data_IF_927607663945
#
_entry.id   IF_927607663945
#
_cell.length_a   1.000
_cell.length_b   1.000
_cell.length_c   1.000
_cell.angle_alpha   90.00
_cell.angle_beta   90.00
_cell.angle_gamma   90.00
#
_symmetry.space_group_name_H-M   'P 1'
#
loop_
_entity.id
_entity.type
_entity.pdbx_description
1 polymer ?
#
# COMPACT_ATOMS: atom_id res chain seq x y z
N UNK A 1 22.48 -34.20 -8.35
CA UNK A 1 21.88 -32.29 -7.46
C UNK A 1 23.36 -31.78 -7.00
N UNK A 2 23.29 -30.27 -7.23
CA UNK A 2 24.27 -29.58 -6.86
C UNK A 2 24.43 -29.37 -4.92
N UNK A 3 25.59 -29.61 -4.53
CA UNK A 3 25.55 -29.61 -2.69
C UNK A 3 25.00 -28.32 -2.09
N UNK A 4 24.32 -28.78 -1.98
CA UNK A 4 23.20 -27.36 -1.08
C UNK A 4 22.39 -26.71 -1.74
N UNK A 5 22.34 -27.11 -2.92
CA UNK A 5 20.81 -26.90 -3.92
C UNK A 5 19.65 -26.94 -3.26
N UNK A 6 18.86 -26.80 -3.18
CA UNK A 6 17.16 -27.18 -3.24
C UNK A 6 16.66 -27.54 -3.83
N UNK A 7 15.57 -29.11 -4.39
CA UNK A 7 15.34 -29.36 -4.96
C UNK A 7 14.01 -28.16 -6.07
N UNK A 8 13.29 -27.78 -5.29
CA UNK A 8 12.46 -26.85 -5.47
C UNK A 8 12.64 -25.84 -4.84
N UNK A 9 11.96 -25.08 -4.97
CA UNK A 9 11.62 -22.95 -4.38
C UNK A 9 10.55 -23.60 -2.68
N UNK A 10 9.58 -24.84 -2.97
CA UNK A 10 8.76 -24.76 -1.70
C UNK A 10 9.90 -25.21 -0.42
N UNK A 11 11.58 -25.72 -0.50
CA UNK A 11 12.16 -26.13 0.37
C UNK A 11 12.62 -24.65 0.71
N UNK A 12 12.25 -23.70 0.45
CA UNK A 12 13.02 -22.26 1.16
C UNK A 12 11.93 -21.87 1.67
N UNK A 13 10.90 -22.62 2.29
CA UNK A 13 9.49 -22.11 3.53
C UNK A 13 10.45 -22.34 4.59
N UNK A 14 10.15 -21.23 5.81
CA UNK A 14 10.65 -20.93 6.71
C UNK A 14 12.26 -20.65 6.83
N UNK A 15 13.01 -21.57 8.17
CA UNK A 15 14.38 -20.82 8.69
C UNK A 15 14.45 -19.22 8.26
N UNK A 16 12.96 -18.45 8.53
CA UNK A 16 13.22 -16.68 8.49
C UNK A 16 14.09 -16.66 9.90
N UNK A 17 15.17 -15.57 9.16
CA UNK A 17 15.55 -15.15 10.77
C UNK A 17 14.66 -14.38 11.52
N UNK A 18 15.23 -14.19 13.04
CA UNK A 18 15.25 -13.50 13.63
C UNK A 18 16.05 -12.23 13.80
N UNK A 19 15.69 -11.07 14.27
CA UNK A 19 16.00 -9.36 14.56
C UNK A 19 15.99 -8.81 15.21
N UNK A 20 16.92 -8.14 16.02
CA UNK A 20 16.59 -7.49 17.18
C UNK A 20 16.24 -6.13 16.64
N UNK A 21 15.49 -5.04 17.30
CA UNK A 21 15.66 -3.75 16.93
C UNK A 21 16.10 -3.22 18.09
N UNK A 22 16.81 -1.90 16.72
CA UNK A 22 17.48 -1.10 17.51
C UNK A 22 17.21 0.30 17.93
N UNK A 23 16.73 1.10 16.82
CA UNK A 23 16.31 2.16 16.91
C UNK A 23 14.90 2.51 17.17
N UNK A 24 13.47 1.50 16.65
CA UNK A 24 12.21 1.37 16.86
C UNK A 24 12.46 0.67 17.99
N UNK A 25 11.60 1.19 19.31
CA UNK A 25 11.14 1.55 20.73
C UNK A 25 12.61 0.85 20.95
N UNK A 26 13.55 1.72 21.26
CA UNK A 26 14.83 1.99 21.30
C UNK A 26 14.80 2.01 23.47
N UNK A 27 14.03 3.05 23.22
CA UNK A 27 13.60 3.70 24.84
C UNK A 27 12.62 2.53 25.89
N UNK A 28 12.35 1.59 25.52
CA UNK A 28 12.09 0.87 26.26
C UNK A 28 12.31 0.15 27.06
N UNK A 29 12.12 -0.68 28.17
CA UNK A 29 12.98 -1.11 29.30
C UNK A 29 13.21 -3.06 28.74
N UNK A 30 12.68 -3.16 27.61
CA UNK A 30 13.26 -4.48 27.49
C UNK A 30 13.43 -4.51 25.52
N UNK A 31 13.77 -5.31 25.80
CA UNK A 31 14.60 -5.78 24.26
C UNK A 31 13.29 -6.06 22.78
N UNK A 32 12.92 -5.69 21.80
CA UNK A 32 12.23 -6.20 20.97
C UNK A 32 13.12 -6.84 19.60
N UNK A 33 12.68 -8.30 19.70
CA UNK A 33 13.13 -8.81 18.32
C UNK A 33 11.85 -9.69 17.36
N UNK A 34 12.48 -9.43 16.19
CA UNK A 34 11.09 -9.54 15.00
C UNK A 34 12.02 -10.92 14.09
N UNK A 35 10.56 -11.53 14.10
CA UNK A 35 11.01 -12.70 13.26
C UNK A 35 10.26 -12.27 12.00
N UNK A 36 10.83 -12.63 10.98
CA UNK A 36 10.50 -12.21 9.72
C UNK A 36 10.28 -13.02 8.59
N UNK A 37 9.21 -12.87 8.95
CA UNK A 37 8.43 -14.22 7.44
C UNK A 37 7.90 -13.48 6.41
N UNK A 38 8.44 -12.43 6.18
CA UNK A 38 8.40 -11.43 4.99
C UNK A 38 9.48 -12.19 4.01
N UNK A 39 10.12 -12.71 4.28
CA UNK A 39 11.35 -13.65 3.92
C UNK A 39 11.01 -14.50 3.44
N UNK A 40 9.86 -15.61 3.29
CA UNK A 40 9.55 -16.48 2.79
C UNK A 40 9.07 -16.66 0.94
N UNK A 41 9.84 -17.52 0.35
CA UNK A 41 9.42 -17.24 -0.76
C UNK A 41 8.23 -16.26 -1.90
N UNK A 42 7.02 -16.51 -1.42
CA UNK A 42 6.05 -16.01 -1.74
C UNK A 42 5.52 -14.76 -0.65
N UNK A 43 6.86 -13.90 0.02
CA UNK A 43 6.47 -12.98 0.62
C UNK A 43 6.11 -12.74 2.08
N UNK A 44 5.46 -14.18 2.48
CA UNK A 44 4.54 -13.74 4.10
C UNK A 44 4.47 -15.22 4.79
N UNK A 45 4.21 -14.98 5.88
CA UNK A 45 3.89 -16.45 6.64
C UNK A 45 2.84 -17.33 6.02
N UNK A 46 1.80 -17.13 5.27
CA UNK A 46 1.06 -18.06 4.59
C UNK A 46 1.51 -19.60 3.68
N UNK A 47 2.95 -19.08 3.18
CA UNK A 47 3.65 -19.83 2.75
C UNK A 47 3.65 -21.25 3.86
N UNK A 48 3.82 -21.47 5.11
CA UNK A 48 3.81 -22.25 5.75
C UNK A 48 2.41 -23.03 5.94
N UNK A 49 1.21 -22.21 5.45
CA UNK A 49 -0.11 -22.28 5.95
C UNK A 49 -0.33 -23.46 4.64
N UNK A 50 0.05 -22.42 3.45
CA UNK A 50 -0.21 -23.28 1.97
C UNK A 50 0.62 -24.78 1.54
N UNK A 51 1.75 -24.70 2.62
CA UNK A 51 2.57 -25.91 2.70
C UNK A 51 1.30 -26.78 3.35
N UNK A 52 1.32 -26.59 4.51
CA UNK A 52 0.22 -27.81 4.99
C UNK A 52 -1.18 -28.22 4.74
N UNK A 53 -1.84 -26.53 4.07
CA UNK A 53 -3.20 -27.05 3.26
C UNK A 53 -2.87 -28.04 2.30
N UNK A 54 -1.43 -27.86 1.32
CA UNK A 54 -1.75 -28.98 0.29
C UNK A 54 -1.25 -30.50 1.04
N UNK A 55 -0.25 -30.54 1.56
CA UNK A 55 -0.06 -31.79 2.67
C UNK A 55 -1.10 -32.19 2.67
N UNK A 56 -2.17 -31.86 3.61
CA UNK A 56 -3.78 -32.10 4.09
C UNK A 56 -4.56 -32.37 2.66
N UNK A 57 -4.54 -31.54 2.12
CA UNK A 57 -5.07 -31.94 0.67
C UNK A 57 -4.71 -33.28 0.07
N UNK A 58 -3.53 -33.71 -0.18
CA UNK A 58 -3.02 -34.78 -0.92
C UNK A 58 -3.69 -36.35 0.66
N UNK A 59 -3.70 -35.89 1.55
CA UNK A 59 -4.00 -36.70 2.72
C UNK A 59 -5.42 -37.16 2.69
N UNK A 60 -6.31 -35.89 2.21
CA UNK A 60 -7.58 -36.32 1.88
C UNK A 60 -7.92 -36.62 0.91
N UNK A 61 -7.18 -36.79 -0.52
CA UNK A 61 -7.18 -37.54 -1.58
C UNK A 61 -7.03 -36.85 -2.59
N UNK A 62 -6.87 -35.96 -2.54
CA UNK A 62 -6.60 -35.29 -3.67
C UNK A 62 -5.49 -35.38 -4.65
N UNK A 63 -5.70 -35.76 -6.04
CA UNK A 63 -4.62 -36.59 -6.89
C UNK A 63 -3.61 -35.49 -7.77
N UNK A 64 -3.05 -35.60 -8.16
CA UNK A 64 -1.98 -35.67 -9.05
C UNK A 64 -2.95 -33.94 -9.98
N UNK A 65 -2.56 -32.99 -10.20
CA UNK A 65 -3.51 -31.92 -11.36
C UNK A 65 -4.85 -31.76 -10.86
N UNK A 66 -5.21 -31.91 -9.61
CA UNK A 66 -6.72 -31.78 -8.64
C UNK A 66 -6.32 -29.80 -8.61
N UNK A 67 -7.30 -29.60 -8.38
CA UNK A 67 -7.72 -28.03 -8.01
C UNK A 67 -7.98 -27.93 -6.67
N UNK A 68 -7.23 -26.98 -6.43
CA UNK A 68 -7.45 -26.01 -5.12
C UNK A 68 -7.94 -25.10 -5.21
N UNK A 69 -9.16 -24.85 -3.85
CA UNK A 69 -10.22 -23.29 -4.15
C UNK A 69 -9.89 -22.58 -2.63
N UNK A 70 -10.37 -21.67 -3.14
CA UNK A 70 -9.88 -20.66 -1.36
C UNK A 70 -10.46 -19.36 -2.17
N UNK A 71 -11.17 -18.74 -0.78
CA UNK A 71 -11.96 -17.01 -1.17
C UNK A 71 -10.83 -16.54 0.22
N UNK A 72 -10.27 -15.66 -1.24
CA UNK A 72 -9.17 -15.20 -0.41
C UNK A 72 -8.65 -13.52 -1.42
N UNK A 73 -7.81 -12.47 -0.88
CA UNK A 73 -8.03 -11.54 -1.73
C UNK A 73 -6.41 -11.20 -1.28
N UNK A 74 -5.15 -11.90 -0.91
CA UNK A 74 -4.44 -11.72 -0.19
C UNK A 74 -3.13 -12.33 -0.27
N UNK A 75 -2.47 -13.07 1.00
CA UNK A 75 -1.27 -13.91 0.80
C UNK A 75 -1.32 -14.88 1.03
N UNK A 76 -2.63 -15.79 1.21
CA UNK A 76 -3.06 -17.24 1.19
C UNK A 76 -3.44 -17.28 -0.30
N UNK A 77 -3.98 -16.46 -0.93
CA UNK A 77 -3.79 -17.21 -2.40
C UNK A 77 -2.50 -16.85 -3.27
N UNK A 78 -1.77 -16.17 -2.90
CA UNK A 78 -0.27 -15.90 -3.41
C UNK A 78 0.71 -16.71 -3.24
N UNK A 79 0.51 -17.65 -1.53
CA UNK A 79 1.17 -18.77 -1.23
C UNK A 79 0.78 -20.25 -1.64
N UNK A 80 -0.52 -20.04 -2.01
CA UNK A 80 -1.11 -21.87 -2.64
C UNK A 80 -0.87 -21.29 -3.96
N UNK A 81 -0.69 -20.59 -4.80
CA UNK A 81 -0.50 -20.48 -5.99
C UNK A 81 1.05 -20.86 -6.48
N UNK A 82 1.85 -20.38 -5.63
CA UNK A 82 3.01 -20.82 -5.68
C UNK A 82 3.59 -21.94 -5.73
N UNK A 83 2.92 -22.89 -4.32
CA UNK A 83 2.78 -24.13 -4.23
C UNK A 83 2.58 -24.99 -5.19
N UNK A 84 1.20 -24.43 -5.56
CA UNK A 84 0.49 -25.35 -6.31
C UNK A 84 0.94 -25.25 -7.93
N UNK A 85 1.36 -24.17 -8.84
CA UNK A 85 2.70 -24.51 -9.53
C UNK A 85 3.65 -24.89 -9.48
N UNK A 86 4.42 -25.25 -8.29
CA UNK A 86 5.88 -26.18 -8.15
C UNK A 86 5.14 -27.53 -8.33
N UNK A 87 4.25 -28.09 -7.72
CA UNK A 87 3.16 -28.86 -7.25
C UNK A 87 2.21 -29.63 -8.16
N UNK A 88 1.99 -28.87 -9.58
CA UNK A 88 0.98 -29.28 -10.45
C UNK A 88 -0.03 -29.27 -10.01
N UNK A 89 -0.60 -28.81 -9.37
CA UNK A 89 -2.14 -28.69 -9.03
C UNK A 89 -2.41 -27.52 -9.46
N UNK A 90 -3.61 -27.35 -9.63
CA UNK A 90 -4.13 -25.95 -10.66
C UNK A 90 -4.76 -25.15 -9.30
N UNK A 91 -5.01 -23.61 -9.68
CA UNK A 91 -5.74 -22.95 -8.47
C UNK A 91 -7.47 -22.19 -9.23
N UNK A 92 -8.50 -22.20 -8.33
CA UNK A 92 -9.58 -20.93 -8.60
C UNK A 92 -9.48 -20.23 -7.11
N UNK A 93 -9.33 -19.11 -7.39
CA UNK A 93 -9.09 -17.90 -6.19
C UNK A 93 -10.39 -17.03 -6.60
N UNK A 94 -11.43 -17.15 -5.55
CA UNK A 94 -12.53 -16.14 -5.29
C UNK A 94 -12.47 -14.85 -4.82
N UNK A 95 -12.51 -13.98 -5.65
CA UNK A 95 -11.89 -12.33 -4.61
C UNK A 95 -13.12 -11.20 -5.14
N UNK A 96 -13.34 -10.60 -4.09
CA UNK A 96 -14.44 -9.31 -3.99
C UNK A 96 -13.73 -8.33 -5.13
N UNK A 97 -15.02 -7.81 -5.74
CA UNK A 97 -14.83 -6.56 -6.65
C UNK A 97 -13.68 -5.50 -6.25
N UNK A 98 -13.49 -5.26 -4.86
CA UNK A 98 -13.02 -4.28 -4.30
C UNK A 98 -11.44 -4.36 -4.65
N UNK A 99 -11.20 -5.58 -4.75
CA UNK A 99 -9.47 -6.00 -5.12
C UNK A 99 -8.61 -5.34 -6.11
N UNK A 100 -7.60 -4.53 -5.87
CA UNK A 100 -6.69 -4.31 -6.80
C UNK A 100 -6.41 -5.38 -7.80
N UNK A 101 -6.34 -4.37 -9.13
CA UNK A 101 -6.00 -5.60 -10.58
C UNK A 101 -4.42 -5.86 -10.19
N UNK A 102 -3.41 -5.31 -9.46
CA UNK A 102 -2.08 -6.06 -8.88
C UNK A 102 -2.15 -6.73 -8.35
N UNK A 103 -3.12 -7.24 -7.71
CA UNK A 103 -3.69 -8.54 -6.46
C UNK A 103 -3.93 -9.98 -7.33
N UNK A 104 -4.94 -9.17 -8.12
CA UNK A 104 -5.67 -10.36 -9.55
C UNK A 104 -4.11 -10.71 -10.19
N UNK A 105 -3.57 -10.02 -10.89
CA UNK A 105 -2.76 -10.15 -12.10
C UNK A 105 -1.34 -10.88 -11.17
N UNK A 106 -1.06 -10.77 -10.02
CA UNK A 106 -0.09 -11.78 -9.50
C UNK A 106 -0.57 -13.03 -9.25
N UNK A 107 -1.72 -13.30 -8.68
CA UNK A 107 -2.63 -14.91 -9.21
C UNK A 107 -2.32 -15.26 -10.04
N UNK A 108 -2.54 -14.53 -11.32
CA UNK A 108 -2.87 -15.26 -12.61
C UNK A 108 -1.54 -15.49 -13.20
N UNK A 109 -0.35 -14.84 -12.58
CA UNK A 109 1.11 -14.96 -12.94
C UNK A 109 1.42 -16.26 -12.74
N UNK A 110 1.23 -16.84 -11.43
CA UNK A 110 0.99 -18.42 -11.40
C UNK A 110 0.31 -19.37 -11.55
N UNK A 111 -0.51 -18.72 -12.66
CA UNK A 111 -1.35 -19.53 -13.76
C UNK A 111 -2.76 -19.64 -13.10
N UNK A 112 -3.08 -18.94 -11.88
CA UNK A 112 -4.39 -19.18 -11.48
C UNK A 112 -5.47 -18.83 -12.22
N UNK A 113 -6.73 -19.45 -11.63
CA UNK A 113 -8.15 -18.69 -12.23
C UNK A 113 -7.99 -17.84 -10.97
N UNK A 114 -8.88 -16.62 -11.79
CA UNK A 114 -9.04 -15.85 -10.78
C UNK A 114 -10.56 -15.43 -11.07
N UNK A 115 -11.86 -15.50 -10.18
CA UNK A 115 -13.17 -15.21 -10.04
C UNK A 115 -13.34 -14.34 -9.28
N UNK A 116 -14.26 -13.28 -9.81
CA UNK A 116 -14.60 -11.40 -9.04
C UNK A 116 -15.77 -11.91 -8.43
N UNK A 117 -16.52 -11.99 -7.36
CA UNK A 117 -17.46 -11.44 -6.79
C UNK A 117 -17.98 -10.17 -6.34
N UNK A 118 -19.32 -9.68 -6.39
CA UNK A 118 -19.57 -8.17 -5.94
C UNK A 118 -19.22 -8.59 -4.23
N UNK A 119 -18.90 -7.21 -3.33
CA UNK A 119 -18.97 -6.48 -2.43
C UNK A 119 -20.00 -6.11 -1.86
N UNK A 120 -20.99 -5.77 -2.45
CA UNK A 120 -22.02 -5.38 -1.60
C UNK A 120 -23.43 -6.29 -1.92
N UNK A 121 -22.68 -7.38 -0.97
CA UNK A 121 -23.76 -8.86 -0.87
C UNK A 121 -23.57 -8.94 0.02
N UNK A 122 -24.96 -9.84 1.06
CA UNK A 122 -24.63 -10.31 2.14
C UNK A 122 -23.95 -11.62 2.19
N UNK A 123 -23.72 -12.27 3.21
CA UNK A 123 -22.76 -12.94 3.26
C UNK A 123 -23.18 -14.70 2.80
N UNK A 124 -24.80 -14.71 3.24
CA UNK A 124 -25.33 -16.03 2.46
C UNK A 124 -26.14 -15.77 0.99
N UNK A 125 -25.55 -14.58 0.50
CA UNK A 125 -26.13 -14.37 -0.72
C UNK A 125 -25.24 -15.09 -1.84
N UNK A 126 -26.01 -15.86 -2.51
CA UNK A 126 -25.23 -16.96 -3.68
C UNK A 126 -23.76 -16.32 -4.67
N UNK A 127 -24.26 -14.84 -4.68
CA UNK A 127 -22.97 -14.18 -5.52
C UNK A 127 -22.34 -13.75 -4.75
N UNK A 128 -21.96 -14.16 -3.33
CA UNK A 128 -20.74 -13.73 -2.22
C UNK A 128 -19.68 -14.24 -2.47
N UNK A 129 -18.81 -13.85 -2.58
CA UNK A 129 -17.25 -14.55 -2.88
C UNK A 129 -17.14 -16.25 -1.70
N UNK A 130 -17.95 -15.89 -0.44
CA UNK A 130 -17.78 -17.12 0.11
C UNK A 130 -18.65 -18.47 -0.25
N UNK A 131 -19.77 -18.08 -0.99
CA UNK A 131 -21.38 -19.04 -1.21
C UNK A 131 -20.53 -19.46 -2.81
N UNK A 132 -19.82 -18.49 -3.33
CA UNK A 132 -19.18 -18.37 -5.05
C UNK A 132 -18.05 -19.91 -4.59
N UNK A 133 -17.07 -19.57 -3.90
CA UNK A 133 -15.96 -20.93 -3.50
C UNK A 133 -16.54 -21.81 -3.00
N UNK A 134 -17.73 -21.96 -2.31
CA UNK A 134 -18.38 -23.54 -1.68
C UNK A 134 -19.23 -23.80 -2.90
N UNK A 135 -19.47 -23.32 -3.80
CA UNK A 135 -20.45 -23.27 -5.09
C UNK A 135 -19.16 -24.27 -5.93
N UNK A 136 -18.69 -23.51 -6.26
CA UNK A 136 -17.17 -23.75 -7.03
C UNK A 136 -16.42 -25.16 -6.79
N UNK A 137 -15.97 -24.96 -5.38
CA UNK A 137 -15.67 -26.03 -4.94
C UNK A 137 -16.47 -27.70 -5.00
N UNK A 138 -17.51 -27.48 -4.33
CA UNK A 138 -18.58 -28.98 -4.70
C UNK A 138 -18.82 -29.47 -6.62
N UNK A 139 -18.66 -28.46 -7.00
CA UNK A 139 -18.86 -28.36 -8.58
C UNK A 139 -17.68 -29.00 -9.70
N UNK A 140 -16.49 -28.89 -8.57
CA UNK A 140 -15.19 -29.05 -9.51
C UNK A 140 -14.59 -30.10 -9.03
N UNK A 141 -14.46 -31.63 -10.22
CA UNK A 141 -14.01 -32.88 -9.82
C UNK A 141 -12.95 -32.71 -9.04
N UNK A 142 -12.32 -33.62 -8.52
CA UNK A 142 -10.50 -33.78 -8.11
C UNK A 142 -10.51 -32.65 -7.19
N UNK A 143 -11.03 -31.68 -6.43
CA UNK A 143 -11.04 -30.41 -5.84
C UNK A 143 -10.79 -30.62 -4.11
N UNK A 144 -10.52 -29.73 -3.84
CA UNK A 144 -9.61 -29.56 -2.11
C UNK A 144 -10.32 -27.54 -2.07
N UNK A 145 -11.21 -27.76 -1.34
CA UNK A 145 -11.53 -26.41 -0.71
C UNK A 145 -10.69 -25.89 0.58
N UNK A 146 -9.72 -25.01 0.14
CA UNK A 146 -8.95 -24.71 1.68
C UNK A 146 -9.28 -23.90 3.06
N UNK A 147 -10.15 -23.33 2.75
CA UNK A 147 -11.11 -22.74 3.87
C UNK A 147 -10.29 -22.25 5.32
N UNK A 148 -9.30 -21.19 4.93
CA UNK A 148 -8.40 -20.81 5.89
C UNK A 148 -9.08 -20.32 7.38
N UNK A 149 -10.43 -20.32 7.38
CA UNK A 149 -11.28 -19.88 8.55
C UNK A 149 -11.50 -20.83 9.36
N UNK A 150 -11.87 -21.60 8.47
CA UNK A 150 -12.14 -22.63 9.36
C UNK A 150 -11.67 -24.20 9.44
N UNK A 151 -10.29 -24.18 8.58
CA UNK A 151 -9.48 -25.44 8.26
C UNK A 151 -8.74 -25.83 9.44
N UNK A 152 -8.54 -26.54 10.27
CA UNK A 152 -7.45 -26.96 11.41
C UNK A 152 -6.07 -27.45 10.79
N UNK A 153 -6.10 -27.45 9.46
CA UNK A 153 -4.48 -27.34 9.23
C UNK A 153 -3.59 -26.30 9.41
N UNK A 154 -4.80 -24.77 9.13
CA UNK A 154 -4.16 -23.32 9.59
C UNK A 154 -3.26 -23.64 11.16
N UNK A 155 -4.09 -23.66 12.10
CA UNK A 155 -3.21 -23.06 13.26
C UNK A 155 -1.85 -24.60 13.35
N UNK A 156 -2.07 -26.02 12.87
CA UNK A 156 -1.60 -26.84 12.95
C UNK A 156 -0.17 -26.78 12.21
N UNK A 157 -0.18 -25.38 11.03
CA UNK A 157 0.76 -25.20 10.36
C UNK A 157 1.70 -24.94 11.24
N UNK A 158 1.35 -24.24 11.57
CA UNK A 158 2.35 -22.84 12.65
C UNK A 158 2.33 -23.74 14.21
N UNK A 159 1.96 -24.69 14.57
CA UNK A 159 2.36 -25.53 15.52
C UNK A 159 3.56 -26.23 15.08
N UNK A 160 3.48 -26.92 13.82
CA UNK A 160 3.93 -28.11 13.69
C UNK A 160 5.47 -27.43 12.41
N UNK A 161 5.86 -25.79 12.17
CA UNK A 161 6.64 -25.33 11.63
C UNK A 161 7.15 -24.05 12.61
N UNK A 162 6.09 -23.55 12.58
CA UNK A 162 6.18 -22.10 13.18
C UNK A 162 7.20 -22.25 14.33
N UNK A 163 6.28 -22.78 15.84
CA UNK A 163 6.29 -22.76 16.84
C UNK A 163 8.08 -23.25 17.32
N UNK A 164 7.93 -24.91 16.50
CA UNK A 164 9.28 -25.41 16.54
C UNK A 164 10.87 -24.62 16.28
N UNK A 165 10.33 -24.22 15.02
CA UNK A 165 11.41 -23.11 14.64
C UNK A 165 11.93 -21.90 15.18
N UNK A 166 11.39 -21.22 15.97
CA UNK A 166 11.14 -20.20 16.35
C UNK A 166 12.01 -20.57 18.11
N UNK A 167 11.61 -21.54 18.56
CA UNK A 167 12.02 -22.84 19.79
C UNK A 167 13.52 -22.65 19.51
N UNK A 168 13.73 -23.75 18.65
CA UNK A 168 15.01 -23.99 18.22
C UNK A 168 15.73 -22.96 17.45
N UNK A 169 15.69 -21.68 17.50
CA UNK A 169 16.32 -20.60 17.27
C UNK A 169 16.96 -19.45 18.34
N UNK A 170 15.90 -19.81 19.33
CA UNK A 170 15.79 -19.08 20.48
C UNK A 170 16.35 -19.85 21.37
N UNK A 171 16.28 -21.02 21.69
CA UNK A 171 16.70 -21.89 22.72
C UNK A 171 15.07 -21.50 23.51
N UNK A 172 14.15 -21.11 23.37
CA UNK A 172 13.05 -20.32 24.53
C UNK A 172 13.25 -19.48 25.53
N UNK A 173 14.73 -18.77 24.71
CA UNK A 173 14.95 -17.52 26.01
C UNK A 173 14.15 -15.83 24.87
N UNK A 174 13.20 -16.15 25.59
CA UNK A 174 12.26 -14.65 25.54
C UNK A 174 11.39 -15.05 26.00
N UNK A 175 10.65 -14.10 26.46
CA UNK A 175 9.29 -14.01 27.98
C UNK A 175 8.16 -13.63 27.31
N UNK A 176 7.66 -12.87 25.59
CA UNK A 176 6.52 -12.47 25.14
C UNK A 176 6.76 -12.89 23.85
N UNK A 177 5.60 -13.60 23.08
CA UNK A 177 4.58 -13.48 21.98
C UNK A 177 4.12 -12.73 21.98
N UNK A 178 4.26 -11.94 20.36
CA UNK A 178 3.60 -10.87 19.91
C UNK A 178 2.97 -11.34 18.61
N UNK A 179 1.85 -10.99 18.23
CA UNK A 179 1.25 -11.63 16.81
C UNK A 179 0.44 -10.80 16.38
N UNK A 180 -0.20 -10.43 15.11
CA UNK A 180 -1.26 -9.42 14.93
C UNK A 180 -2.39 -10.67 14.65
N UNK A 181 -3.66 -10.56 14.89
CA UNK A 181 -5.00 -11.65 15.13
C UNK A 181 -5.79 -10.88 13.57
N UNK A 182 -5.67 -12.20 12.71
CA UNK A 182 -6.80 -12.41 11.46
C UNK A 182 -7.01 -13.60 11.80
N UNK A 183 -6.85 -14.70 11.02
CA UNK A 183 -7.41 -16.37 10.52
C UNK A 183 -7.16 -16.62 12.11
N UNK A 184 -6.56 -16.44 13.09
CA UNK A 184 -5.90 -17.48 14.09
C UNK A 184 -5.15 -18.13 14.08
N UNK A 185 -4.91 -18.38 12.70
CA UNK A 185 -3.62 -19.48 12.83
C UNK A 185 -2.21 -19.43 13.34
N UNK A 186 -1.87 -18.35 13.48
CA UNK A 186 -0.27 -17.94 13.60
C UNK A 186 -0.38 -17.80 15.15
N UNK A 187 -1.14 -17.44 15.75
CA UNK A 187 -1.25 -17.58 17.61
C UNK A 187 -1.34 -18.46 18.04
N UNK A 188 -2.42 -19.05 17.66
CA UNK A 188 -3.35 -20.57 17.96
C UNK A 188 -2.08 -21.28 18.00
N UNK A 189 -1.59 -21.44 16.61
CA UNK A 189 -0.55 -23.06 16.41
C UNK A 189 0.85 -22.64 16.75
N UNK A 190 1.17 -21.63 16.74
CA UNK A 190 2.76 -20.66 17.74
C UNK A 190 2.56 -20.85 18.95
N UNK A 191 1.08 -20.37 19.72
CA UNK A 191 1.22 -20.06 21.05
C UNK A 191 1.11 -21.30 21.51
N UNK A 192 0.14 -22.98 21.45
CA UNK A 192 0.31 -23.67 21.89
C UNK A 192 1.11 -24.30 21.97
N UNK A 193 2.21 -24.50 21.21
CA UNK A 193 3.22 -25.11 20.64
C UNK A 193 4.46 -24.63 21.76
N UNK A 194 4.73 -23.01 22.01
CA UNK A 194 5.30 -22.30 23.41
C UNK A 194 4.78 -22.59 24.61
N UNK A 195 3.46 -22.42 24.57
CA UNK A 195 2.92 -22.74 26.23
C UNK A 195 3.16 -23.84 26.50
N UNK A 196 3.48 -25.41 26.07
CA UNK A 196 3.66 -26.38 26.04
C UNK A 196 5.02 -26.71 26.57
N UNK A 197 6.13 -25.73 25.75
CA UNK A 197 7.59 -26.20 26.09
C UNK A 197 7.85 -25.18 26.99
N UNK A 198 7.56 -23.64 27.48
CA UNK A 198 7.34 -23.18 28.33
C UNK A 198 5.84 -21.94 28.82
N UNK A 199 5.39 -22.62 29.62
CA UNK A 199 3.85 -22.52 30.31
C UNK A 199 4.06 -20.84 30.20
N UNK A 200 4.99 -19.93 31.09
CA UNK A 200 5.19 -18.62 31.53
C UNK A 200 5.38 -17.61 30.06
N UNK A 201 5.82 -17.96 28.99
CA UNK A 201 6.01 -17.22 27.93
C UNK A 201 4.25 -16.48 27.91
N UNK A 202 4.39 -15.36 27.72
CA UNK A 202 3.02 -14.41 27.80
C UNK A 202 2.97 -14.45 25.71
N UNK A 203 1.39 -14.75 25.24
CA UNK A 203 0.80 -14.56 24.37
C UNK A 203 0.15 -12.98 24.37
N UNK A 204 0.91 -12.49 23.75
CA UNK A 204 -0.28 -11.04 23.56
C UNK A 204 -0.99 -10.89 21.90
N UNK A 205 -1.66 -10.34 21.56
CA UNK A 205 -2.67 -10.80 20.22
C UNK A 205 -2.67 -8.90 20.15
N UNK A 206 -2.63 -8.72 18.48
CA UNK A 206 -2.57 -7.28 18.46
C UNK A 206 -3.91 -7.12 17.10
N UNK A 207 -4.68 -5.92 17.55
CA UNK A 207 -6.37 -6.14 16.98
C UNK A 207 -6.01 -5.29 16.79
N UNK A 208 -6.80 -4.62 14.74
CA UNK A 208 -7.29 -3.02 14.55
C UNK A 208 -8.38 -2.45 15.65
N UNK A 209 -8.26 -1.58 15.55
CA UNK A 209 -9.14 -0.33 15.84
C UNK A 209 -10.39 -0.84 14.82
N UNK A 210 -11.78 -1.13 15.20
CA UNK A 210 -12.64 -1.62 14.30
C UNK A 210 -13.08 -3.56 13.62
N UNK A 211 -11.81 -4.08 14.66
CA UNK A 211 -12.33 -5.68 14.79
C UNK A 211 -12.95 -6.21 16.11
N UNK A 212 -13.54 -7.36 15.52
CA UNK A 212 -14.37 -7.87 16.96
C UNK A 212 -13.39 -8.48 18.20
N UNK A 213 -12.09 -8.87 18.34
CA UNK A 213 -11.29 -9.97 19.07
C UNK A 213 -11.05 -9.07 20.28
N UNK A 214 -10.47 -7.45 20.43
CA UNK A 214 -10.19 -6.93 21.41
C UNK A 214 -11.42 -6.56 22.73
N UNK A 215 -12.57 -6.01 21.94
CA UNK A 215 -13.84 -6.15 23.10
C UNK A 215 -14.04 -7.50 23.57
N UNK A 216 -13.91 -8.54 22.63
CA UNK A 216 -14.51 -9.56 23.09
C UNK A 216 -13.56 -10.20 24.53
N UNK A 217 -12.27 -10.29 24.11
CA UNK A 217 -11.23 -10.60 25.49
C UNK A 217 -11.58 -10.06 26.20
N UNK A 218 -11.43 -8.83 26.35
CA UNK A 218 -11.61 -7.79 27.27
C UNK A 218 -13.09 -7.70 28.48
N UNK A 219 -13.69 -7.59 27.55
CA UNK A 219 -15.49 -7.49 28.11
C UNK A 219 -16.44 -8.76 27.54
N UNK A 220 -16.03 -9.55 27.32
CA UNK A 220 -16.90 -10.83 26.40
C UNK A 220 -17.43 -10.29 25.77
N UNK A 221 -17.65 -8.94 25.32
CA UNK A 221 -18.77 -8.38 24.39
C UNK A 221 -18.70 -8.68 22.90
N UNK A 222 -19.31 -8.50 22.34
CA UNK A 222 -19.44 -8.49 20.81
C UNK A 222 -20.00 -7.20 20.35
N UNK A 223 -18.90 -6.12 20.11
CA UNK A 223 -18.77 -5.25 19.40
C UNK A 223 -19.72 -5.04 17.64
N UNK A 224 -20.23 -4.24 17.24
CA UNK A 224 -20.65 -4.14 15.75
C UNK A 224 -18.98 -3.34 14.92
N UNK A 225 -18.40 -4.52 14.06
CA UNK A 225 -17.16 -4.13 13.43
C UNK A 225 -17.28 -2.89 12.32
N UNK A 226 -16.35 -2.05 12.44
CA UNK A 226 -16.23 -1.32 11.37
C UNK A 226 -15.10 -1.16 10.56
N UNK A 227 -15.00 -0.29 9.54
CA UNK A 227 -13.61 -0.86 8.46
C UNK A 227 -12.41 0.10 8.97
N UNK A 228 -11.29 -0.61 8.45
CA UNK A 228 -10.53 -0.17 8.97
C UNK A 228 -9.52 -0.38 7.65
N UNK A 229 -8.03 -0.16 8.16
CA UNK A 229 -7.15 0.14 6.33
C UNK A 229 -6.06 -0.77 6.34
N UNK A 230 -6.08 -1.20 7.68
CA UNK A 230 -4.63 -2.75 7.84
C UNK A 230 -5.41 -3.33 7.35
N UNK A 231 -4.32 -4.14 6.70
CA UNK A 231 -4.75 -5.11 5.67
C UNK A 231 -3.86 -6.60 6.58
N UNK A 232 -4.78 -7.69 6.83
CA UNK A 232 -4.43 -9.60 7.08
C UNK A 232 -4.59 -9.44 8.09
N UNK A 233 -5.01 -8.45 9.57
CA UNK A 233 -5.27 -8.68 10.42
C UNK A 233 -6.55 -8.08 11.46
N UNK A 234 -7.74 -8.56 12.11
CA UNK A 234 -8.98 -7.97 12.43
C UNK A 234 -9.84 -8.77 11.90
N UNK A 235 -10.70 -9.18 12.00
CA UNK A 235 -12.30 -9.61 11.52
C UNK A 235 -13.28 -9.35 12.32
N UNK A 236 -14.39 -9.62 11.49
CA UNK A 236 -15.88 -9.44 11.32
C UNK A 236 -16.90 -10.66 12.10
N UNK A 237 -15.92 -10.94 12.17
CA UNK A 237 -16.62 -12.63 12.36
C UNK A 237 -15.39 -13.27 13.13
N UNK A 238 -15.70 -14.44 13.36
CA UNK A 238 -15.33 -15.38 14.95
C UNK A 238 -14.36 -16.95 14.08
N UNK A 239 -13.16 -16.88 13.61
CA UNK A 239 -12.90 -17.95 12.64
C UNK A 239 -12.53 -19.66 13.56
N UNK A 240 -12.85 -20.75 13.31
CA UNK A 240 -12.88 -21.84 14.32
C UNK A 240 -11.43 -22.15 14.66
N UNK A 241 -10.81 -21.07 13.60
CA UNK A 241 -9.05 -21.57 13.78
C UNK A 241 -8.41 -20.59 14.64
N UNK A 242 -9.14 -19.71 15.59
CA UNK A 242 -9.06 -18.65 16.29
C UNK A 242 -9.27 -18.92 17.50
N UNK A 243 -8.13 -19.31 18.65
CA UNK A 243 -8.12 -19.73 20.25
C UNK A 243 -8.15 -18.34 20.47
N UNK A 244 -9.09 -17.55 20.86
CA UNK A 244 -8.55 -16.70 21.92
C UNK A 244 -8.69 -16.84 23.63
N UNK A 245 -8.60 -18.07 23.91
CA UNK A 245 -8.65 -18.26 25.19
C UNK A 245 -6.66 -18.54 25.68
N UNK A 246 -6.09 -19.15 24.68
CA UNK A 246 -4.27 -19.14 24.77
C UNK A 246 -3.84 -17.86 24.99
N UNK A 247 -4.50 -16.25 24.73
CA UNK A 247 -4.00 -15.19 25.13
C UNK A 247 -3.84 -14.60 26.30
N UNK A 248 -2.87 -14.14 27.05
CA UNK A 248 -2.32 -13.63 27.94
C UNK A 248 -2.98 -12.51 28.38
N UNK A 249 -3.02 -11.62 27.29
CA UNK A 249 -3.03 -10.12 26.77
C UNK A 249 -3.62 -10.35 25.19
N UNK A 250 -4.23 -8.50 25.07
CA UNK A 250 -4.76 -8.41 23.87
C UNK A 250 -4.24 -6.95 23.66
N UNK A 251 -3.47 -6.03 22.44
CA UNK A 251 -3.75 -4.68 22.49
C UNK A 251 -4.24 -4.30 21.35
N UNK A 252 -4.77 -3.02 21.55
CA UNK A 252 -5.64 -2.43 20.21
C UNK A 252 -4.74 -1.11 19.64
N UNK A 253 -4.33 -1.04 18.15
CA UNK A 253 -3.95 -0.60 17.75
C UNK A 253 -4.56 0.02 16.33
N UNK A 254 -4.60 1.54 15.92
CA UNK A 254 -5.14 2.39 14.96
C UNK A 254 -4.59 2.62 13.70
N UNK A 255 -4.82 2.64 12.36
CA UNK A 255 -4.33 2.79 11.21
C UNK A 255 -3.01 3.71 11.11
N UNK A 256 -3.40 4.52 11.67
CA UNK A 256 -2.36 5.64 11.60
C UNK A 256 -0.82 4.94 12.58
N UNK A 257 -1.21 4.25 13.24
CA UNK A 257 -0.10 3.90 14.30
C UNK A 257 0.97 2.74 13.75
N UNK A 258 -0.01 2.20 12.82
CA UNK A 258 -0.03 1.16 12.19
C UNK A 258 1.11 0.83 11.06
N UNK A 259 0.83 2.17 10.13
CA UNK A 259 1.03 2.88 8.94
C UNK A 259 2.44 3.24 9.16
N UNK A 260 2.54 4.06 10.17
CA UNK A 260 3.48 5.18 10.70
C UNK A 260 4.33 4.61 11.39
N UNK A 261 4.39 3.05 12.17
CA UNK A 261 5.51 2.43 12.33
C UNK A 261 5.83 1.20 11.87
N UNK A 262 4.69 0.91 10.57
CA UNK A 262 5.80 0.64 8.90
C UNK A 262 6.95 0.65 8.45
N UNK A 263 6.69 2.79 8.40
CA UNK A 263 7.71 3.45 7.71
C UNK A 263 8.62 3.41 8.18
N UNK A 264 8.68 3.55 9.83
CA UNK A 264 9.96 3.37 10.64
C UNK A 264 10.56 2.06 10.48
N UNK A 265 9.91 0.92 10.73
CA UNK A 265 10.78 -0.35 10.42
C UNK A 265 11.10 -0.10 9.22
N UNK A 266 10.92 0.41 7.88
CA UNK A 266 11.69 0.49 6.67
C UNK A 266 13.06 1.51 6.77
N UNK A 267 12.67 2.47 7.55
CA UNK A 267 13.53 3.57 7.06
C UNK A 267 14.72 3.87 8.65
N UNK A 268 14.36 3.11 9.69
CA UNK A 268 15.50 2.82 10.39
C UNK A 268 16.10 1.53 10.94
N UNK A 269 15.16 0.54 10.50
CA UNK A 269 15.87 -0.88 10.77
C UNK A 269 16.29 -1.50 9.19
N UNK A 270 15.23 -0.73 8.25
CA UNK A 270 15.73 -1.89 6.93
C UNK A 270 14.90 -3.05 6.30
N UNK A 271 13.89 -2.98 7.57
CA UNK A 271 13.06 -4.23 7.23
C UNK A 271 12.00 -3.50 6.56
N UNK A 272 11.42 -3.65 5.67
CA UNK A 272 10.79 -3.70 4.34
C UNK A 272 9.48 -4.69 4.45
N UNK A 273 8.18 -3.97 5.23
CA UNK A 273 7.41 -4.94 5.75
C UNK A 273 5.93 -4.83 5.38
N UNK A 274 4.96 -5.27 5.48
CA UNK A 274 3.75 -4.95 5.67
C UNK A 274 2.85 -4.25 6.59
N UNK A 275 1.42 -3.81 6.25
CA UNK A 275 1.38 -2.96 7.66
C UNK A 275 0.95 -3.39 8.86
N UNK A 276 0.65 -4.91 8.53
CA UNK A 276 0.10 -5.73 9.93
C UNK A 276 1.42 -5.90 10.51
N UNK A 277 2.56 -6.06 10.01
CA UNK A 277 4.09 -5.88 10.62
C UNK A 277 4.08 -4.76 11.29
N UNK A 278 3.77 -3.74 10.92
CA UNK A 278 4.10 -2.50 11.45
C UNK A 278 3.05 -2.35 12.88
N UNK A 279 1.69 -2.89 12.99
CA UNK A 279 0.56 -3.13 13.36
C UNK A 279 1.20 -4.07 14.82
N UNK A 280 1.73 -5.35 14.32
CA UNK A 280 2.35 -5.95 15.49
C UNK A 280 3.15 -5.15 16.08
N UNK A 281 4.31 -4.14 15.62
CA UNK A 281 5.71 -3.94 16.56
C UNK A 281 4.90 -3.12 17.01
N UNK A 282 3.81 -1.79 16.40
CA UNK A 282 3.11 -0.38 17.45
C UNK A 282 2.11 -1.60 18.63
N UNK A 283 1.76 -2.85 18.83
CA UNK A 283 0.72 -2.95 19.64
C UNK A 283 1.80 -3.89 20.80
N UNK A 284 3.01 -3.80 20.06
CA UNK A 284 4.28 -4.99 20.95
C UNK A 284 5.04 -2.96 22.08
N UNK A 285 5.03 -2.45 20.83
CA UNK A 285 5.77 -0.95 21.75
C UNK A 285 4.98 -0.35 22.93
N UNK A 286 3.44 -0.26 22.82
CA UNK A 286 2.23 -0.17 23.46
C UNK A 286 2.71 -1.14 24.51
N UNK A 287 2.38 -2.40 24.34
CA UNK A 287 2.11 -3.64 25.58
C UNK A 287 3.48 -3.29 26.54
N UNK A 288 4.84 -3.51 25.96
CA UNK A 288 6.33 -3.26 26.73
C UNK A 288 5.83 -1.55 27.26
N UNK A 289 5.88 -0.32 27.07
CA UNK A 289 5.20 0.52 27.50
C UNK A 289 4.67 0.60 29.16
N UNK A 290 3.83 -0.26 29.04
CA UNK A 290 2.68 -0.81 30.05
C UNK A 290 3.23 -2.30 31.46
N UNK A 291 4.10 -3.18 30.63
CA UNK A 291 4.28 -4.19 31.28
C UNK A 291 5.63 -4.79 31.25
N UNK A 292 6.40 -4.08 30.00
CA UNK A 292 7.96 -4.11 29.85
C UNK A 292 8.53 -4.22 31.40
N UNK A 293 9.77 -4.95 31.14
CA UNK A 293 10.79 -4.84 32.40
C UNK A 293 12.25 -4.95 32.28
N UNK A 294 13.08 -4.65 32.25
CA UNK A 294 14.55 -4.65 32.60
C UNK A 294 14.76 -6.22 31.76
N UNK A 295 15.60 -6.20 30.65
CA UNK A 295 15.98 -7.69 30.39
C UNK A 295 15.29 -8.69 30.20
N UNK A 296 13.76 -8.11 29.83
CA UNK A 296 12.65 -8.80 29.16
C UNK A 296 12.95 -9.02 27.74
N UNK A 297 12.76 -10.26 27.20
CA UNK A 297 12.90 -10.26 25.45
C UNK A 297 11.58 -10.31 24.58
N UNK A 298 11.06 -9.95 24.06
CA UNK A 298 9.40 -9.45 23.52
C UNK A 298 9.76 -10.09 22.09
N UNK A 299 9.60 -11.30 21.43
CA UNK A 299 9.29 -11.97 20.10
C UNK A 299 8.62 -11.06 19.28
N UNK A 300 8.12 -10.27 18.04
CA UNK A 300 6.98 -10.09 17.02
C UNK A 300 7.45 -10.77 15.78
N UNK A 301 6.09 -11.25 15.69
CA UNK A 301 5.56 -11.77 14.28
C UNK A 301 5.44 -10.63 13.27
N UNK A 302 6.56 -10.49 12.43
CA UNK A 302 6.26 -10.08 10.72
C UNK A 302 5.37 -11.15 9.41
N UNK A 303 4.19 -10.59 9.52
CA UNK A 303 3.65 -11.32 9.02
C UNK A 303 4.17 -11.36 7.22
N UNK A 304 4.03 -9.97 6.77
CA UNK A 304 4.43 -10.26 4.96
C UNK A 304 5.59 -9.06 4.52
N UNK A 305 5.81 -9.14 3.51
CA UNK A 305 6.71 -8.36 2.88
C UNK A 305 6.08 -7.01 2.50
N UNK A 306 6.27 -5.66 2.36
CA UNK A 306 6.54 -4.10 2.14
C UNK A 306 5.83 -4.04 0.72
N UNK A 307 6.42 -4.68 -0.41
CA UNK A 307 6.51 -4.55 -1.64
C UNK A 307 4.65 -4.30 -2.33
N UNK A 308 3.89 -5.51 -1.48
CA UNK A 308 2.38 -5.18 -1.89
C UNK A 308 1.62 -3.79 -1.62
N UNK A 309 2.12 -3.23 -0.88
CA UNK A 309 2.05 -1.92 -0.05
C UNK A 309 2.36 -0.61 -0.71
N UNK A 310 3.27 -0.51 -1.35
CA UNK A 310 4.10 0.58 -2.08
C UNK A 310 2.97 1.78 -2.66
N UNK A 311 2.31 1.83 -3.01
CA UNK A 311 1.26 2.68 -3.87
C UNK A 311 0.13 3.05 -2.46
N UNK A 312 0.32 2.42 -1.52
CA UNK A 312 -0.72 2.69 0.01
C UNK A 312 0.31 3.81 0.80
N UNK A 313 0.81 2.52 1.77
CA UNK A 313 1.21 3.07 3.26
C UNK A 313 3.07 3.71 2.29
N UNK A 314 3.41 3.73 1.75
CA UNK A 314 4.59 3.93 0.79
C UNK A 314 4.69 5.17 0.26
N UNK A 315 3.18 5.72 0.15
CA UNK A 315 3.00 6.72 -0.81
C UNK A 315 2.38 7.96 0.32
N UNK A 316 3.50 9.07 0.23
CA UNK A 316 2.68 10.33 1.10
C UNK A 316 1.63 10.86 0.46
N UNK A 317 1.16 10.59 -0.73
CA UNK A 317 -0.30 11.21 -0.71
C UNK A 317 -1.39 10.33 -0.63
N UNK A 318 -1.23 9.00 -0.83
CA UNK A 318 -1.89 8.41 -0.13
C UNK A 318 -2.24 8.18 1.36
N UNK A 319 -1.10 8.53 2.23
CA UNK A 319 -1.14 8.80 3.81
C UNK A 319 -1.70 9.88 3.77
N UNK A 320 -1.67 10.89 3.48
CA UNK A 320 -2.25 12.54 3.73
C UNK A 320 -3.47 12.35 3.25
N UNK A 321 -4.05 11.80 2.36
CA UNK A 321 -5.28 11.48 1.82
C UNK A 321 -6.14 10.67 2.83
N UNK A 322 -5.89 9.92 3.74
CA UNK A 322 -6.08 8.92 4.75
C UNK A 322 -5.72 9.90 6.31
N UNK A 323 -5.45 11.30 6.47
CA UNK A 323 -5.60 11.63 7.41
C UNK A 323 -4.19 11.00 8.04
N UNK A 324 -3.20 10.27 7.57
CA UNK A 324 -2.18 9.42 8.75
C UNK A 324 -0.58 10.47 8.44
N UNK A 325 -0.43 11.22 7.75
CA UNK A 325 0.33 12.00 7.48
C UNK A 325 0.10 13.96 7.51
N UNK A 326 0.45 14.29 8.21
CA UNK A 326 -0.02 15.78 8.67
C UNK A 326 0.88 16.25 6.95
N UNK A 327 -0.15 17.46 6.37
CA UNK A 327 0.07 17.83 5.62
C UNK A 327 1.51 19.02 6.04
N UNK A 328 2.33 18.20 5.35
CA UNK A 328 3.57 19.32 5.00
C UNK A 328 2.52 20.47 5.02
N UNK A 329 3.65 22.11 5.49
CA UNK A 329 3.33 23.33 5.26
C UNK A 329 3.38 22.78 3.23
N UNK A 330 2.70 22.85 2.80
CA UNK A 330 2.54 23.26 1.15
C UNK A 330 3.87 24.17 0.83
N UNK A 331 4.51 24.06 -0.38
CA UNK A 331 5.63 25.08 -0.92
C UNK A 331 4.67 25.96 -1.13
N UNK A 332 3.00 26.38 -0.78
CA UNK A 332 1.68 27.16 -1.29
C UNK A 332 1.04 27.25 -2.73
N UNK A 333 0.81 28.23 -2.98
CA UNK A 333 -0.23 28.09 -4.18
C UNK A 333 0.05 28.60 -5.26
N UNK A 334 -0.50 28.58 -6.33
CA UNK A 334 0.13 29.57 -7.70
C UNK A 334 -0.30 30.81 -7.09
N UNK A 335 -1.40 31.16 -6.61
CA UNK A 335 -1.83 32.29 -5.76
C UNK A 335 -0.38 32.79 -5.23
N UNK A 336 0.12 32.30 -4.41
CA UNK A 336 1.31 32.37 -3.44
C UNK A 336 2.50 33.03 -4.07
N UNK A 337 2.72 32.17 -5.40
CA UNK A 337 3.96 32.48 -6.03
C UNK A 337 3.67 33.47 -6.94
N UNK A 338 2.13 33.75 -7.69
CA UNK A 338 2.20 35.18 -8.26
C UNK A 338 2.06 36.48 -7.52
N UNK A 339 1.71 36.00 -5.93
CA UNK A 339 2.11 37.13 -5.18
C UNK A 339 1.66 38.66 -5.74
N UNK A 340 2.02 39.59 -5.44
CA UNK A 340 2.14 40.88 -6.14
C UNK A 340 1.45 41.16 -7.65
N UNK A 341 1.95 40.02 -8.13
CA UNK A 341 1.78 39.92 -10.06
C UNK A 341 0.09 39.06 -10.03
N UNK A 342 -0.63 38.65 -9.15
CA UNK A 342 -1.88 38.32 -9.49
C UNK A 342 -3.02 39.42 -9.44
N UNK A 343 -3.65 39.07 -10.77
CA UNK A 343 -4.34 40.26 -10.97
C UNK A 343 -4.09 41.11 -11.70
N UNK A 344 -2.76 41.37 -12.09
CA UNK A 344 -2.50 42.40 -12.86
C UNK A 344 -2.50 42.66 -14.44
N UNK A 345 -2.49 43.72 -14.93
CA UNK A 345 -2.57 43.23 -16.22
C UNK A 345 -1.43 42.85 -16.80
N UNK A 346 -1.86 41.54 -18.03
CA UNK A 346 -1.36 40.64 -18.33
C UNK A 346 -0.97 41.32 -20.00
N UNK A 347 -0.22 41.56 -20.44
CA UNK A 347 0.44 41.81 -21.35
C UNK A 347 -0.21 40.59 -22.67
N UNK A 348 -1.79 40.71 -23.60
CA UNK A 348 -2.07 40.17 -24.54
C UNK A 348 -1.99 40.91 -25.71
N UNK A 349 -2.24 39.71 -26.63
CA UNK A 349 -2.53 39.58 -27.64
C UNK A 349 -3.69 39.82 -28.65
N UNK A 350 -4.56 40.35 -29.63
CA UNK A 350 -5.88 39.76 -29.79
C UNK A 350 -5.85 38.91 -31.13
N UNK A 351 -6.65 37.90 -31.70
CA UNK A 351 -6.46 37.04 -32.59
C UNK A 351 -5.93 38.22 -34.48
N UNK A 352 -6.78 39.71 -33.98
CA UNK A 352 -6.34 40.41 -34.81
C UNK A 352 -4.92 41.41 -34.93
N UNK A 353 -4.19 41.19 -33.94
CA UNK A 353 -3.32 41.35 -33.60
C UNK A 353 -2.21 41.32 -34.78
N UNK A 354 -1.23 42.14 -35.15
CA UNK A 354 -0.68 41.60 -36.31
C UNK A 354 0.92 40.89 -35.69
N UNK A 355 1.27 40.09 -36.51
CA UNK A 355 2.96 39.72 -36.47
C UNK A 355 3.60 41.17 -35.75
N UNK A 356 3.78 41.96 -36.87
CA UNK A 356 4.44 43.45 -36.68
C UNK A 356 4.04 43.69 -35.03
N UNK A 357 3.02 44.22 -35.15
CA UNK A 357 2.57 44.29 -33.33
C UNK A 357 3.38 43.23 -32.19
N UNK A 358 2.62 42.30 -32.59
CA UNK A 358 3.09 41.40 -31.19
C UNK A 358 4.91 41.09 -31.32
N UNK A 359 5.30 41.05 -32.15
CA UNK A 359 6.88 41.75 -32.11
C UNK A 359 7.51 43.20 -31.29
N UNK A 360 6.72 44.02 -31.80
CA UNK A 360 7.34 45.20 -31.31
C UNK A 360 6.51 44.86 -29.44
N UNK A 361 5.68 44.62 -28.95
CA UNK A 361 4.98 44.19 -27.77
C UNK A 361 6.51 43.48 -27.45
N UNK A 362 6.73 42.08 -28.15
CA UNK A 362 7.41 41.05 -27.22
C UNK A 362 9.03 41.93 -26.75
N UNK A 363 9.64 42.97 -27.65
CA UNK A 363 10.60 43.56 -27.65
C UNK A 363 10.55 44.18 -26.53
N UNK A 364 9.29 45.17 -26.60
CA UNK A 364 9.25 46.33 -25.44
C UNK A 364 9.19 45.98 -24.45
N UNK A 365 8.77 45.08 -24.19
CA UNK A 365 8.23 44.74 -22.97
C UNK A 365 9.42 43.22 -22.20
N UNK A 366 10.18 43.51 -23.34
CA UNK A 366 11.40 41.97 -23.14
C UNK A 366 10.88 40.74 -22.52
N UNK A 367 9.87 39.95 -23.28
CA UNK A 367 8.94 38.46 -22.99
C UNK A 367 9.17 37.84 -24.76
N UNK A 368 9.34 36.80 -24.25
CA UNK A 368 9.27 35.58 -25.38
C UNK A 368 8.00 35.36 -26.08
N UNK A 369 7.10 35.55 -25.47
CA UNK A 369 5.76 35.18 -25.53
C UNK A 369 4.42 35.83 -25.23
N UNK A 370 3.12 35.68 -25.77
CA UNK A 370 2.08 37.08 -25.44
C UNK A 370 1.03 35.65 -25.67
N UNK A 371 0.10 35.73 -24.10
CA UNK A 371 -1.60 34.41 -24.55
C UNK A 371 -2.26 35.62 -25.56
N UNK A 372 -2.52 35.15 -26.31
CA UNK A 372 -4.19 35.67 -27.52
C UNK A 372 -5.40 35.30 -26.90
N UNK A 373 -5.85 36.29 -26.70
CA UNK A 373 -7.32 36.59 -25.93
C UNK A 373 -8.62 37.54 -26.50
N UNK A 374 -9.29 35.98 -27.04
CA UNK A 374 -10.22 36.93 -27.51
C UNK A 374 -11.85 36.86 -26.34
N UNK A 375 -12.60 37.95 -26.57
CA UNK A 375 -13.41 38.33 -25.10
C UNK A 375 -13.29 38.37 -23.84
N UNK A 376 -12.13 38.00 -23.90
CA UNK A 376 -11.18 37.71 -22.25
C UNK A 376 -11.26 36.62 -22.49
N UNK A 377 -11.27 35.34 -23.20
CA UNK A 377 -11.15 34.17 -23.44
C UNK A 377 -9.64 34.02 -23.82
N UNK A 378 -8.89 33.15 -23.13
CA UNK A 378 -7.71 32.28 -23.97
C UNK A 378 -7.48 31.80 -24.91
N UNK A 379 -7.22 32.14 -25.93
CA UNK A 379 -7.33 31.28 -27.17
C UNK A 379 -6.30 30.40 -27.69
N UNK A 380 -5.02 31.14 -26.96
CA UNK A 380 -3.76 30.10 -27.37
C UNK A 380 -1.96 31.20 -26.82
N UNK A 381 -0.94 30.65 -27.08
CA UNK A 381 -0.23 31.44 -27.10
C UNK A 381 0.82 31.59 -28.18
N UNK A 382 1.27 32.82 -28.10
CA UNK A 382 2.01 33.19 -30.00
C UNK A 382 3.54 33.38 -29.15
N UNK A 383 4.79 32.62 -29.48
CA UNK A 383 6.03 32.42 -29.33
C UNK A 383 6.93 32.90 -30.14
N UNK A 384 8.16 33.71 -29.93
CA UNK A 384 9.28 33.91 -30.95
C UNK A 384 9.68 33.35 -31.74
N UNK A 385 9.50 32.15 -31.39
CA UNK A 385 9.54 30.49 -32.31
C UNK A 385 9.13 30.72 -33.59
N UNK A 386 7.63 30.78 -33.11
CA UNK A 386 6.29 30.64 -34.21
C UNK A 386 6.69 31.35 -35.01
N UNK A 387 6.85 32.60 -34.27
CA UNK A 387 6.70 33.60 -35.34
C UNK A 387 8.05 33.63 -36.51
N UNK A 388 9.04 33.32 -36.35
CA UNK A 388 10.17 33.23 -36.56
C UNK A 388 10.05 31.94 -38.06
N UNK A 389 9.58 31.14 -37.08
CA UNK A 389 9.20 29.76 -38.23
C UNK A 389 8.16 29.93 -39.42
N UNK A 390 7.41 31.22 -39.36
CA UNK A 390 6.33 31.62 -40.50
C UNK A 390 6.70 32.75 -41.27
N UNK A 391 7.71 33.37 -40.63
CA UNK A 391 8.07 34.09 -41.46
C UNK A 391 9.84 33.64 -42.02
N UNK A 392 10.24 32.75 -41.60
CA UNK A 392 11.31 32.05 -42.43
C UNK A 392 11.10 31.45 -43.43
N UNK A 393 9.94 30.73 -43.33
CA UNK A 393 8.49 29.87 -44.41
C UNK A 393 7.94 30.81 -45.62
N UNK A 394 7.67 31.54 -45.17
CA UNK A 394 7.06 32.77 -45.72
C UNK A 394 5.12 32.47 -45.91
N UNK A 395 5.06 31.85 -45.13
CA UNK A 395 3.57 31.63 -44.51
C UNK A 395 2.70 32.48 -44.01
N UNK A 396 3.25 33.70 -43.21
CA UNK A 396 2.91 34.63 -43.03
C UNK A 396 3.78 35.94 -43.33
N UNK A 397 2.99 37.36 -43.28
CA UNK A 397 4.18 38.37 -43.13
C UNK A 397 3.54 39.16 -42.35
N UNK A 398 4.64 40.55 -41.62
CA UNK A 398 4.30 41.52 -40.49
C UNK A 398 2.89 41.91 -40.31
N UNK A 399 2.16 42.03 -41.71
CA UNK A 399 1.45 42.40 -41.53
C UNK A 399 0.15 41.23 -41.25
N UNK A 400 0.29 40.21 -41.20
CA UNK A 400 -1.32 39.01 -41.41
C UNK A 400 -1.20 38.93 -39.47
N UNK A 401 -2.39 38.64 -39.77
CA UNK A 401 -2.94 38.51 -37.90
C UNK A 401 -2.60 37.05 -37.66
N UNK A 402 -2.05 36.89 -36.26
CA UNK A 402 -1.62 36.15 -35.00
C UNK A 402 -2.23 34.90 -34.59
N UNK A 403 -3.79 35.39 -35.00
CA UNK A 403 -4.64 34.23 -34.77
C UNK A 403 -4.91 33.28 -35.04
N UNK A 404 -4.49 32.39 -36.13
CA UNK A 404 -4.06 31.18 -36.48
C UNK A 404 -2.34 30.44 -36.44
N UNK A 405 -1.85 31.53 -35.27
CA UNK A 405 -0.58 31.24 -34.91
C UNK A 405 -0.50 30.77 -33.07
N UNK A 406 -1.36 31.11 -33.00
CA UNK A 406 -1.77 30.89 -31.75
C UNK A 406 -1.92 28.82 -31.42
N UNK A 407 -0.75 28.79 -30.44
CA UNK A 407 -0.38 27.11 -30.39
C UNK A 407 -0.86 26.92 -28.96
N UNK A 408 -1.16 25.75 -28.66
CA UNK A 408 -1.82 25.31 -27.44
C UNK A 408 -0.48 24.77 -26.65
N UNK A 409 0.93 24.90 -27.16
CA UNK A 409 1.96 24.53 -25.54
C UNK A 409 1.93 25.39 -24.72
N UNK A 410 0.61 25.21 -23.80
CA UNK A 410 0.77 25.75 -22.60
C UNK A 410 -0.23 24.55 -21.56
N UNK A 411 0.29 24.58 -20.08
CA UNK A 411 -0.61 24.06 -19.20
C UNK A 411 -1.58 25.31 -18.65
N UNK A 412 -2.54 24.65 -18.34
CA UNK A 412 -3.66 25.58 -17.23
C UNK A 412 -4.01 25.24 -16.04
N UNK A 413 -3.61 26.31 -15.21
CA UNK A 413 -3.67 25.60 -13.80
C UNK A 413 -5.11 26.51 -12.84
N UNK A 414 -5.49 26.71 -11.87
CA UNK A 414 -5.98 27.82 -11.16
C UNK A 414 -5.37 28.80 -10.00
N UNK A 415 -5.24 29.74 -9.85
CA UNK A 415 -4.42 30.15 -8.33
C UNK A 415 -4.21 29.34 -7.04
N UNK A 416 -5.37 28.57 -6.82
CA UNK A 416 -5.53 27.45 -5.86
C UNK A 416 -4.80 26.17 -6.29
N UNK A 417 -4.22 25.94 -7.37
CA UNK A 417 -2.97 24.95 -7.30
C UNK A 417 -2.22 24.94 -6.61
N UNK A 418 -1.60 23.41 -6.40
CA UNK A 418 -0.67 23.62 -5.25
C UNK A 418 0.75 23.88 -6.28
N UNK A 419 1.60 24.43 -5.25
CA UNK A 419 3.30 24.57 -6.11
C UNK A 419 3.97 22.93 -6.66
N UNK A 420 3.05 21.55 -6.27
CA UNK A 420 3.96 20.61 -6.64
C UNK A 420 3.20 19.69 -7.44
N UNK A 421 1.76 20.32 -7.94
CA UNK A 421 1.09 20.15 -9.11
C UNK A 421 1.62 21.08 -10.55
N UNK A 422 2.03 22.47 -10.14
CA UNK A 422 2.17 23.26 -11.27
C UNK A 422 3.66 22.37 -11.53
N UNK A 423 4.77 22.03 -10.42
CA UNK A 423 5.84 21.68 -11.13
C UNK A 423 5.65 20.29 -12.26
N UNK A 424 4.48 19.47 -11.91
CA UNK A 424 4.24 18.43 -12.79
C UNK A 424 3.42 19.02 -14.36
N UNK A 425 2.44 20.21 -14.00
CA UNK A 425 2.24 20.81 -15.42
C UNK A 425 2.84 21.40 -16.36
N UNK A 426 3.95 21.98 -15.42
CA UNK A 426 5.44 22.58 -16.30
C UNK A 426 6.38 21.45 -16.65
N UNK A 427 6.33 20.37 -16.51
CA UNK A 427 7.25 19.61 -17.02
C UNK A 427 7.47 19.43 -18.59
N UNK A 428 6.13 18.90 -19.01
CA UNK A 428 5.84 18.84 -20.65
C UNK A 428 5.15 20.13 -21.14
N UNK A 429 4.47 21.47 -20.58
CA UNK A 429 5.06 22.73 -20.99
C UNK A 429 5.48 23.62 -20.50
N UNK A 430 5.92 24.66 -21.38
CA UNK A 430 6.86 26.03 -21.51
C UNK A 430 6.16 27.01 -20.65
N UNK A 431 4.59 27.04 -20.16
CA UNK A 431 4.10 27.78 -19.50
C UNK A 431 3.15 27.29 -18.67
N UNK A 432 2.54 27.73 -17.36
CA UNK A 432 1.07 27.83 -17.36
C UNK A 432 0.18 28.80 -17.28
N UNK A 433 -0.72 29.01 -17.98
CA UNK A 433 -1.96 30.00 -17.95
C UNK A 433 -2.81 29.57 -16.49
N UNK A 434 -2.48 30.89 -15.66
CA UNK A 434 -3.42 31.06 -14.75
C UNK A 434 -5.12 31.31 -14.51
N UNK A 435 -5.98 30.48 -14.62
CA UNK A 435 -7.42 31.22 -15.35
C UNK A 435 -8.54 30.90 -13.51
N UNK A 436 -9.09 31.55 -13.39
CA UNK A 436 -10.23 31.62 -12.50
C UNK A 436 -10.97 31.84 -13.62
N UNK A 437 -12.23 30.48 -13.52
CA UNK A 437 -13.36 30.43 -14.83
C UNK A 437 -12.50 30.86 -16.54
N UNK A 438 -12.96 31.30 -16.97
CA UNK A 438 -12.50 31.83 -17.89
C UNK A 438 -11.57 32.63 -18.28
N UNK A 439 -11.38 33.33 -17.23
CA UNK A 439 -10.58 34.45 -16.85
C UNK A 439 -9.18 34.25 -17.22
N UNK A 440 -8.16 34.96 -17.46
CA UNK A 440 -6.80 35.04 -17.62
C UNK A 440 -6.40 35.78 -16.48
N UNK A 441 -5.92 35.72 -14.96
CA UNK A 441 -5.55 36.21 -14.27
C UNK A 441 -3.90 35.88 -13.88
N UNK A 442 -2.97 34.99 -14.75
CA UNK A 442 -1.82 34.91 -14.39
C UNK A 442 -1.01 34.00 -15.54
N UNK A 443 0.40 34.48 -15.60
CA UNK A 443 1.34 33.61 -16.70
C UNK A 443 2.02 33.02 -15.22
N UNK A 444 3.00 31.44 -15.28
CA UNK A 444 3.71 31.37 -14.78
C UNK A 444 4.40 30.36 -15.42
N UNK A 445 5.97 30.82 -15.36
CA UNK A 445 6.53 30.44 -16.40
C UNK A 445 7.89 29.41 -15.37
N UNK A 446 8.85 28.25 -16.38
CA UNK A 446 9.12 27.79 -15.17
C UNK A 446 10.40 28.30 -14.29
N UNK A 447 11.05 29.26 -14.65
CA UNK A 447 12.26 30.28 -14.39
C UNK A 447 11.19 30.88 -12.77
N UNK A 448 9.81 31.35 -12.76
CA UNK A 448 9.37 31.74 -11.74
C UNK A 448 8.77 30.57 -10.48
N UNK A 449 8.75 29.39 -11.17
CA UNK A 449 8.75 28.37 -9.89
C UNK A 449 10.05 28.17 -9.37
N UNK A 450 11.34 27.87 -10.20
CA UNK A 450 12.56 28.05 -9.76
C UNK A 450 12.90 29.23 -8.74
N UNK A 451 12.40 30.49 -9.25
CA UNK A 451 12.64 31.75 -8.08
C UNK A 451 12.02 31.78 -6.74
N UNK A 452 10.78 31.04 -6.85
CA UNK A 452 9.60 30.72 -5.93
C UNK A 452 10.02 30.08 -4.48
N UNK A 453 10.84 28.76 -5.19
CA UNK A 453 11.74 27.81 -4.59
C UNK A 453 13.15 27.99 -3.76
N UNK A 454 13.69 28.65 -4.68
CA UNK A 454 14.89 29.44 -4.65
C UNK A 454 14.68 29.78 -3.19
N UNK A 455 13.28 30.95 -3.29
CA UNK A 455 13.07 32.13 -1.85
C UNK A 455 12.78 30.89 -0.84
N UNK A 456 12.06 30.24 -0.84
CA UNK A 456 11.33 29.11 0.19
C UNK A 456 11.76 28.28 0.52
N UNK A 457 13.05 27.97 -0.36
CA UNK A 457 14.43 27.09 0.78
C UNK A 457 15.36 27.79 1.24
N UNK A 458 15.34 28.76 1.75
CA UNK A 458 16.21 30.31 2.17
C UNK A 458 15.58 30.23 3.64
N UNK A 459 14.27 30.12 4.15
CA UNK A 459 14.53 29.94 5.05
C UNK A 459 14.40 28.70 6.10
N UNK A 460 15.33 28.33 6.40
CA UNK A 460 15.37 27.49 7.29
C UNK A 460 14.30 27.01 8.32
#
# INVERSE_FOLDING_TARGET
>A
MMTGALSDITQAVGNTPIVRLNRVGKDLPCEIYVKCEFLNPGGSHKDRLAHNLIRRAVEAGLKPGGTIVEATSGNTGASLALLAAVRGYKCIFIMPDKMSQEKISNLRAFGARVVVCPTAVEPDDPRSYYQTALRIAAETPNCFYANQYHNPANPEAHYLSTGPEIWKQTGGDFDVFVAGLGTGGTISGTGKFLKEKKPEIKLVGVDPVGSLYYDFVKSGRITKPFSYKVEGIGEDFFPTTMNLKILDDIVRVDDKECFLTTRDLTRLEGLFVGGSGGAAVAGAIKWAKENGKPGQKVLVFLCDAGQKYVSKIFNDDWMRENGFLEDQPGLGTVRDLLGARYRKKILTATPESTVRDVIATLKLENVSQLPVVDGGKLRGIVQEVDLLRHLVTGKKTLDSPVGDLAEGDYATVTPDTKIELLQNALADAKVAMVTEGEELVGIVAKIDLIDFLAKAGANP
#
